data_IF_939598054459
#
_entry.id   IF_939598054459
#
_cell.length_a   1.000
_cell.length_b   1.000
_cell.length_c   1.000
_cell.angle_alpha   90.00
_cell.angle_beta   90.00
_cell.angle_gamma   90.00
#
_symmetry.space_group_name_H-M   'P 1'
#
loop_
_entity.id
_entity.type
_entity.pdbx_description
1 polymer ?
#
# COMPACT_ATOMS: atom_id res chain seq x y z
N UNK A 1 1.40 -25.60 16.91
CA UNK A 1 1.83 -24.24 17.02
C UNK A 1 3.71 -24.26 16.23
N UNK A 2 3.64 -24.01 14.52
CA UNK A 2 5.00 -24.00 14.12
C UNK A 2 5.45 -22.58 14.74
N UNK A 3 6.65 -22.10 15.45
CA UNK A 3 6.86 -20.98 16.23
C UNK A 3 8.06 -20.62 14.69
N UNK A 4 7.80 -19.16 14.70
CA UNK A 4 9.11 -19.08 13.59
C UNK A 4 10.34 -19.06 14.07
N UNK A 5 10.97 -19.16 13.42
CA UNK A 5 12.38 -19.38 14.10
C UNK A 5 13.40 -18.03 13.61
N UNK A 6 13.88 -18.13 14.81
CA UNK A 6 14.86 -16.52 14.38
C UNK A 6 16.16 -17.35 13.56
N UNK A 7 16.03 -16.44 12.38
CA UNK A 7 17.23 -17.11 11.51
C UNK A 7 18.93 -16.32 12.05
N UNK A 8 18.92 -16.12 12.67
CA UNK A 8 20.33 -15.59 13.50
C UNK A 8 20.74 -16.80 14.81
N UNK A 9 21.71 -17.23 14.26
CA UNK A 9 22.43 -18.03 15.56
C UNK A 9 21.87 -17.36 17.14
N UNK A 10 22.09 -18.33 18.16
CA UNK A 10 22.17 -17.31 19.72
C UNK A 10 23.55 -17.12 19.98
N UNK A 11 24.68 -17.68 18.83
CA UNK A 11 25.93 -16.95 19.01
C UNK A 11 26.14 -15.13 18.30
N UNK A 12 25.21 -15.21 17.68
CA UNK A 12 24.74 -13.75 17.00
C UNK A 12 24.17 -13.17 17.94
N UNK A 13 24.25 -12.91 18.92
CA UNK A 13 23.37 -12.57 20.22
C UNK A 13 22.50 -11.05 20.31
N UNK A 14 23.26 -10.03 19.38
CA UNK A 14 22.49 -9.12 19.07
C UNK A 14 21.35 -9.12 18.31
N UNK A 15 21.82 -9.69 17.14
CA UNK A 15 20.61 -9.34 16.06
C UNK A 15 19.85 -10.89 16.02
N UNK A 16 20.44 -11.70 17.26
CA UNK A 16 18.78 -12.70 17.68
C UNK A 16 18.30 -11.68 18.88
N UNK A 17 18.55 -11.01 19.16
CA UNK A 17 18.12 -10.07 20.34
C UNK A 17 16.93 -9.32 19.22
N UNK A 18 17.63 -8.16 18.55
CA UNK A 18 17.00 -7.40 17.87
C UNK A 18 15.62 -8.65 17.12
N UNK A 19 15.82 -9.80 16.68
CA UNK A 19 15.22 -10.17 16.05
C UNK A 19 13.50 -10.58 17.16
N UNK A 20 14.35 -11.17 17.75
CA UNK A 20 13.30 -11.46 19.00
C UNK A 20 12.15 -10.80 19.23
N UNK A 21 12.77 -9.36 19.40
CA UNK A 21 12.21 -8.00 20.01
C UNK A 21 11.32 -7.77 18.49
N UNK A 22 11.99 -6.99 17.13
CA UNK A 22 10.92 -6.41 16.14
C UNK A 22 10.16 -7.68 15.39
N UNK A 23 10.31 -9.22 15.58
CA UNK A 23 9.60 -10.16 15.41
C UNK A 23 8.66 -10.74 15.83
N UNK A 24 9.29 -11.87 17.16
CA UNK A 24 8.40 -12.25 18.14
C UNK A 24 7.66 -12.13 18.90
N UNK A 25 8.44 -10.97 19.90
CA UNK A 25 7.21 -10.32 20.39
C UNK A 25 6.24 -9.48 20.36
N UNK A 26 6.86 -8.14 18.80
CA UNK A 26 5.73 -6.99 18.78
C UNK A 26 4.50 -8.42 17.97
N UNK A 27 4.86 -9.48 17.35
CA UNK A 27 4.13 -10.51 16.32
C UNK A 27 2.71 -11.14 17.80
N UNK A 28 3.57 -11.25 18.75
CA UNK A 28 2.71 -11.97 19.79
C UNK A 28 1.93 -10.90 20.69
N UNK A 29 2.35 -9.89 20.61
CA UNK A 29 2.15 -8.48 21.60
C UNK A 29 0.79 -8.04 20.93
N UNK A 30 0.77 -8.03 19.63
CA UNK A 30 0.26 -7.19 18.38
C UNK A 30 -1.67 -8.31 18.15
N UNK A 31 -0.94 -9.50 17.97
CA UNK A 31 -2.27 -10.44 17.75
C UNK A 31 -2.65 -11.00 19.81
N UNK A 32 -1.82 -10.54 20.72
CA UNK A 32 -2.56 -10.36 22.25
C UNK A 32 -3.73 -8.97 22.42
N UNK A 33 -3.40 -8.26 21.63
CA UNK A 33 -3.54 -6.64 21.86
C UNK A 33 -2.89 -6.23 22.94
N UNK A 34 -1.65 -6.44 23.01
CA UNK A 34 -1.06 -6.47 24.69
C UNK A 34 0.35 -5.45 23.97
N UNK A 35 -0.40 -4.07 24.19
CA UNK A 35 0.24 -2.69 24.44
C UNK A 35 1.33 -2.85 25.27
N UNK A 36 1.04 -3.41 26.53
CA UNK A 36 2.11 -3.24 27.54
C UNK A 36 3.12 -4.10 27.13
N UNK A 37 3.17 -5.46 26.62
CA UNK A 37 4.00 -6.46 26.71
C UNK A 37 5.12 -5.67 25.17
N UNK A 38 4.47 -4.65 24.59
CA UNK A 38 5.04 -3.99 23.14
C UNK A 38 5.88 -2.95 23.64
N UNK A 39 5.14 -2.37 24.68
CA UNK A 39 5.91 -0.89 25.22
C UNK A 39 6.74 -1.57 25.63
N UNK A 40 6.95 -2.22 26.77
CA UNK A 40 8.25 -2.52 27.29
C UNK A 40 9.46 -2.97 26.10
N UNK A 41 9.56 -3.12 25.24
CA UNK A 41 10.87 -3.06 24.18
C UNK A 41 11.39 -1.59 23.65
N UNK A 42 10.49 0.25 23.98
CA UNK A 42 10.54 1.11 23.75
C UNK A 42 11.43 1.81 24.87
N UNK A 43 12.13 2.30 23.88
CA UNK A 43 12.91 3.32 24.98
C UNK A 43 12.10 4.94 25.58
N UNK A 44 10.99 5.32 26.18
CA UNK A 44 9.93 5.86 26.00
C UNK A 44 10.51 7.77 25.84
N UNK A 45 12.01 8.11 26.53
CA UNK A 45 12.53 8.82 26.71
C UNK A 45 13.31 9.51 25.23
N UNK A 46 13.57 8.83 24.45
CA UNK A 46 14.40 8.70 23.10
C UNK A 46 13.60 8.62 21.65
N UNK A 47 12.33 8.50 22.01
CA UNK A 47 11.58 7.78 21.23
C UNK A 47 11.03 8.65 19.89
N UNK A 48 11.09 8.68 18.81
CA UNK A 48 10.29 9.28 17.76
C UNK A 48 9.86 8.45 16.61
N UNK A 49 8.53 8.78 16.16
CA UNK A 49 8.08 8.06 14.55
C UNK A 49 7.88 8.90 13.63
N UNK A 50 8.48 8.11 12.68
CA UNK A 50 8.14 9.35 11.13
C UNK A 50 6.99 8.26 10.59
N UNK A 51 5.95 8.81 10.10
CA UNK A 51 4.98 8.36 9.13
C UNK A 51 5.19 8.62 7.80
N UNK A 52 5.57 7.57 7.15
CA UNK A 52 5.82 7.93 5.57
C UNK A 52 4.34 7.79 4.70
N UNK A 53 3.27 7.77 4.89
CA UNK A 53 2.41 7.85 4.55
C UNK A 53 2.10 6.79 3.30
N UNK A 54 2.87 5.29 3.22
CA UNK A 54 3.14 4.46 2.30
C UNK A 54 3.79 5.10 0.85
N UNK A 55 4.52 6.34 1.69
CA UNK A 55 5.61 7.40 0.29
C UNK A 55 6.60 6.69 0.34
N UNK A 56 7.10 6.64 -1.26
CA UNK A 56 8.66 6.24 -1.29
C UNK A 56 9.37 7.79 -1.13
N UNK A 57 8.58 8.69 -1.36
CA UNK A 57 9.20 10.49 -1.44
C UNK A 57 9.56 10.51 0.13
N UNK A 58 11.10 10.40 0.21
CA UNK A 58 11.24 11.73 1.68
C UNK A 58 10.66 12.98 2.09
N UNK A 59 10.12 13.79 1.48
CA UNK A 59 9.32 14.97 1.25
C UNK A 59 8.06 14.91 1.62
N UNK A 60 7.04 13.82 2.04
CA UNK A 60 6.26 13.64 1.94
C UNK A 60 6.38 13.41 3.33
N UNK A 61 6.82 12.66 4.16
CA UNK A 61 6.85 12.39 5.28
C UNK A 61 6.79 12.91 6.45
N UNK A 62 6.02 12.63 7.70
CA UNK A 62 5.45 13.50 8.79
C UNK A 62 6.14 13.08 9.97
N UNK A 63 6.08 13.96 10.48
CA UNK A 63 6.58 13.58 12.34
C UNK A 63 5.70 13.25 13.03
N UNK A 64 4.73 12.06 12.92
CA UNK A 64 3.13 11.81 13.18
C UNK A 64 3.11 11.09 14.43
N UNK A 65 4.32 10.87 14.87
CA UNK A 65 4.83 10.34 16.69
C UNK A 65 5.87 11.19 17.31
N UNK A 66 5.99 11.90 17.75
CA UNK A 66 6.83 13.23 18.42
C UNK A 66 6.83 12.11 20.05
N UNK A 67 5.62 11.78 20.29
CA UNK A 67 5.36 10.90 21.63
C UNK A 67 5.51 9.34 21.37
N UNK A 68 5.79 8.82 21.82
CA UNK A 68 5.39 6.96 22.05
C UNK A 68 3.92 6.74 22.04
N UNK A 69 3.07 7.42 23.34
CA UNK A 69 1.62 7.53 23.46
C UNK A 69 0.71 8.13 22.33
N UNK A 70 1.07 8.66 21.22
CA UNK A 70 0.52 8.55 19.65
C UNK A 70 0.41 7.69 18.95
N UNK A 71 1.93 6.82 18.88
CA UNK A 71 1.87 5.57 18.52
C UNK A 71 1.33 4.31 18.85
N UNK A 72 1.40 4.78 20.35
CA UNK A 72 0.35 3.79 21.34
C UNK A 72 -1.43 3.04 20.87
N UNK A 73 -1.72 4.77 20.66
CA UNK A 73 -2.88 4.55 20.54
C UNK A 73 -3.62 4.16 18.52
N UNK A 74 -2.53 4.70 17.80
CA UNK A 74 -2.82 4.05 16.84
C UNK A 74 -2.07 2.10 16.10
N UNK A 75 -1.55 1.76 17.18
CA UNK A 75 -0.92 0.60 17.31
C UNK A 75 -2.46 -0.79 17.68
N UNK A 76 -2.66 0.10 18.89
CA UNK A 76 -3.76 -0.57 19.68
C UNK A 76 -5.56 -0.71 18.83
N UNK A 77 -5.07 0.46 17.78
CA UNK A 77 -6.52 0.45 17.37
C UNK A 77 -6.58 0.14 16.34
N UNK A 78 -4.88 -0.92 15.60
CA UNK A 78 -4.88 -0.93 14.62
C UNK A 78 -4.77 -2.75 15.24
N UNK A 79 -4.32 -2.80 16.52
CA UNK A 79 -4.32 -4.20 16.82
C UNK A 79 -6.08 -4.73 16.92
N UNK A 80 -6.65 -4.14 17.38
CA UNK A 80 -7.79 -4.41 17.85
C UNK A 80 -8.71 -4.55 16.34
N UNK A 81 -8.87 -4.03 15.43
CA UNK A 81 -9.17 -3.95 14.27
C UNK A 81 -9.23 -5.38 13.54
N UNK A 82 -7.59 -5.62 13.79
CA UNK A 82 -7.23 -6.53 13.13
C UNK A 82 -7.95 -7.86 14.02
N UNK A 83 -7.74 -7.86 15.15
CA UNK A 83 -8.33 -9.32 15.71
C UNK A 83 -10.16 -9.05 15.56
N UNK A 84 -10.81 -8.22 15.33
CA UNK A 84 -11.94 -8.24 15.09
C UNK A 84 -11.85 -8.77 13.17
N UNK A 85 -10.70 -9.26 12.52
CA UNK A 85 -11.27 -9.86 11.02
C UNK A 85 -11.18 -11.27 11.03
N UNK A 86 -11.91 -11.90 10.42
CA UNK A 86 -12.54 -13.56 10.41
C UNK A 86 -11.84 -14.05 9.61
N UNK A 87 -10.43 -14.96 10.31
CA UNK A 87 -9.70 -15.30 9.13
C UNK A 87 -9.75 -16.71 8.68
N UNK A 88 -9.33 -17.25 7.61
CA UNK A 88 -8.86 -18.56 6.78
C UNK A 88 -8.47 -18.95 7.03
N UNK A 89 -7.00 -18.81 7.75
CA UNK A 89 -6.07 -18.98 8.54
C UNK A 89 -5.61 -18.58 9.81
N UNK A 90 -4.83 -19.58 10.44
CA UNK A 90 -3.65 -19.01 11.68
C UNK A 90 -3.62 -17.15 11.15
N UNK A 91 -3.84 -16.42 11.90
CA UNK A 91 -2.85 -14.72 11.57
C UNK A 91 -1.79 -14.52 12.05
N UNK A 92 -1.58 -15.18 13.21
CA UNK A 92 -0.30 -15.40 13.89
C UNK A 92 1.08 -15.87 13.07
N UNK A 93 0.44 -16.86 12.07
CA UNK A 93 1.68 -17.76 11.58
C UNK A 93 1.38 -16.89 10.19
N UNK A 94 0.64 -16.31 9.95
CA UNK A 94 0.96 -15.94 8.18
C UNK A 94 1.78 -14.06 8.64
N UNK A 95 1.41 -13.66 9.92
CA UNK A 95 2.14 -12.60 9.75
C UNK A 95 3.95 -12.72 10.65
N UNK A 96 3.98 -14.27 10.62
CA UNK A 96 5.70 -14.60 11.06
C UNK A 96 5.95 -15.41 9.36
N UNK A 97 5.23 -15.34 8.53
CA UNK A 97 5.56 -16.37 7.09
C UNK A 97 5.39 -14.90 6.41
N UNK A 98 4.99 -13.77 6.30
CA UNK A 98 4.81 -12.71 5.58
C UNK A 98 6.25 -11.49 6.30
N UNK A 99 6.56 -11.86 7.08
CA UNK A 99 7.52 -10.89 8.12
C UNK A 99 8.80 -11.49 7.85
N UNK A 100 9.90 -10.26 6.95
CA UNK A 100 11.66 -10.81 7.14
C UNK A 100 12.11 -9.48 7.73
N UNK A 101 13.32 -9.54 8.63
CA UNK A 101 14.15 -9.06 9.14
C UNK A 101 15.26 -10.08 9.04
N UNK A 102 16.24 -9.52 8.03
CA UNK A 102 17.34 -9.92 7.60
C UNK A 102 18.62 -9.17 7.86
N UNK A 103 18.21 -7.99 7.23
CA UNK A 103 19.24 -6.77 7.49
C UNK A 103 18.69 -5.62 8.63
N UNK A 104 19.93 -6.39 9.44
CA UNK A 104 20.15 -5.45 10.66
C UNK A 104 21.70 -5.02 10.94
N UNK A 105 21.82 -3.94 10.90
CA UNK A 105 23.01 -3.00 10.95
C UNK A 105 23.42 -2.48 12.35
N UNK A 106 24.78 -2.94 12.93
CA UNK A 106 24.97 -2.58 14.68
C UNK A 106 26.26 -1.67 14.44
N UNK A 107 26.05 -0.78 15.14
CA UNK A 107 27.30 0.03 15.20
C UNK A 107 27.33 0.48 16.86
N UNK A 108 28.08 -0.68 17.73
CA UNK A 108 28.32 -0.27 19.46
C UNK A 108 26.93 -0.49 19.72
N UNK A 109 26.42 0.51 20.68
CA UNK A 109 24.99 0.15 21.07
C UNK A 109 24.05 0.77 20.28
N UNK A 110 23.80 1.24 19.06
CA UNK A 110 23.03 1.68 18.10
C UNK A 110 22.94 0.53 17.04
N UNK A 111 21.84 0.26 16.75
CA UNK A 111 21.09 -0.69 15.49
C UNK A 111 20.30 -0.12 14.38
N UNK A 112 20.47 -0.04 13.29
CA UNK A 112 18.98 -0.08 12.22
C UNK A 112 18.75 -1.39 11.62
N UNK A 113 17.42 -1.74 11.82
CA UNK A 113 16.77 -2.96 11.65
C UNK A 113 15.67 -2.70 10.50
N UNK A 114 15.80 -3.83 9.14
CA UNK A 114 14.85 -3.41 8.15
C UNK A 114 14.07 -4.36 8.35
N UNK A 115 12.24 -4.28 8.57
CA UNK A 115 11.50 -4.91 9.06
C UNK A 115 10.99 -4.88 7.81
N UNK A 116 10.42 -5.58 7.13
CA UNK A 116 9.59 -6.49 5.70
C UNK A 116 8.33 -6.73 6.26
N UNK A 117 7.06 -6.76 5.67
CA UNK A 117 6.01 -7.74 5.35
C UNK A 117 6.11 -7.96 3.49
N UNK A 118 5.53 -8.33 3.47
CA UNK A 118 5.39 -9.08 2.34
C UNK A 118 4.46 -10.76 2.22
N UNK A 119 3.52 -10.52 1.95
CA UNK A 119 2.36 -11.97 2.10
C UNK A 119 1.13 -11.72 2.07
N UNK A 120 0.17 -12.33 2.56
CA UNK A 120 -0.86 -12.29 2.37
C UNK A 120 -1.32 -12.95 3.38
N UNK A 121 -2.99 -12.81 4.05
CA UNK A 121 -3.39 -13.89 4.85
C UNK A 121 -5.14 -14.28 4.13
N UNK A 122 -5.12 -15.13 4.12
CA UNK A 122 -6.93 -15.62 3.84
C UNK A 122 -7.31 -15.55 4.77
N UNK A 123 -8.74 -14.60 4.18
CA UNK A 123 -9.89 -14.38 5.07
C UNK A 123 -10.85 -14.94 5.04
N UNK A 124 -12.02 -15.14 5.75
CA UNK A 124 -13.04 -15.84 5.70
C UNK A 124 -14.18 -16.08 4.87
N UNK A 125 -14.68 -15.34 4.28
CA UNK A 125 -15.32 -14.74 2.95
C UNK A 125 -14.53 -15.07 1.49
N UNK A 126 -13.21 -15.41 1.53
CA UNK A 126 -12.14 -15.98 0.67
C UNK A 126 -11.80 -15.00 -0.24
N UNK A 127 -11.84 -13.52 0.80
CA UNK A 127 -10.83 -12.91 0.14
C UNK A 127 -9.38 -13.14 0.79
N UNK A 128 -8.80 -11.91 0.37
CA UNK A 128 -7.29 -11.81 0.81
C UNK A 128 -6.79 -10.65 1.36
N UNK A 129 -6.14 -10.55 2.98
CA UNK A 129 -5.36 -9.54 3.34
C UNK A 129 -3.98 -9.37 2.84
N UNK A 130 -3.54 -8.24 2.08
CA UNK A 130 -2.47 -8.02 1.59
C UNK A 130 -0.90 -7.46 2.37
N UNK A 131 0.02 -8.14 2.61
CA UNK A 131 0.85 -7.52 3.79
C UNK A 131 1.92 -6.69 2.89
N UNK A 132 2.11 -5.76 2.43
CA UNK A 132 3.18 -5.62 2.02
C UNK A 132 3.64 -3.93 2.07
N UNK A 133 4.59 -3.88 2.90
CA UNK A 133 5.15 -2.16 3.57
C UNK A 133 6.37 -2.80 3.97
N UNK A 134 7.20 -1.92 4.33
CA UNK A 134 8.43 -1.87 5.38
C UNK A 134 8.45 -0.86 6.55
N UNK A 135 9.38 -1.34 7.54
CA UNK A 135 9.78 -0.55 8.54
C UNK A 135 11.26 0.04 8.48
N UNK A 136 11.80 0.68 9.10
CA UNK A 136 13.05 1.15 9.57
C UNK A 136 13.38 1.31 11.02
N UNK A 137 13.58 0.65 11.45
CA UNK A 137 13.44 0.75 13.10
C UNK A 137 15.20 1.18 13.55
N UNK A 138 14.94 2.27 14.40
CA UNK A 138 16.51 2.62 15.29
C UNK A 138 16.22 2.24 16.69
N UNK A 139 17.32 1.48 17.12
CA UNK A 139 17.21 0.65 18.32
C UNK A 139 18.87 0.77 18.44
N UNK A 140 18.52 0.91 20.45
CA UNK A 140 19.13 1.33 21.23
C UNK A 140 19.61 0.23 22.45
N UNK A 141 21.10 -0.35 22.81
CA UNK A 141 21.71 -1.23 23.53
C UNK A 141 21.80 -0.35 24.77
N UNK A 142 20.66 -0.75 26.16
CA UNK A 142 20.75 -0.10 27.31
C UNK A 142 20.90 -1.09 28.48
N UNK A 143 22.00 -1.34 29.35
CA UNK A 143 22.53 -1.99 30.47
C UNK A 143 22.60 -3.87 29.63
N UNK A 144 22.81 -3.82 28.28
CA UNK A 144 22.91 -5.20 27.73
C UNK A 144 21.72 -5.82 26.97
N UNK A 145 20.48 -5.07 26.99
CA UNK A 145 19.56 -5.39 26.18
C UNK A 145 19.28 -4.05 25.15
N UNK A 146 18.49 -4.50 24.02
CA UNK A 146 18.12 -3.83 23.08
C UNK A 146 16.35 -3.62 23.30
N UNK A 147 16.10 -2.04 22.96
CA UNK A 147 15.05 -1.13 22.60
C UNK A 147 15.14 -0.49 21.33
N UNK A 148 13.77 -0.59 20.86
CA UNK A 148 13.22 0.81 20.06
C UNK A 148 13.69 1.90 20.56
N UNK A 149 14.01 2.49 19.88
CA UNK A 149 14.16 4.23 20.41
C UNK A 149 13.32 5.18 19.10
N UNK A 150 12.98 4.31 18.31
CA UNK A 150 12.04 5.11 17.02
C UNK A 150 11.92 3.99 15.55
N UNK A 151 11.13 4.58 14.98
CA UNK A 151 11.25 3.78 13.36
C UNK A 151 11.01 5.19 12.51
N UNK A 152 11.02 5.05 10.79
CA UNK A 152 10.45 5.44 10.05
C UNK A 152 9.63 4.18 9.36
N UNK A 153 7.94 4.54 9.46
CA UNK A 153 6.97 3.48 9.35
C UNK A 153 5.93 3.64 7.87
N UNK A 154 5.06 2.53 7.72
CA UNK A 154 4.17 2.67 6.82
C UNK A 154 5.06 2.64 5.28
N UNK A 155 6.64 2.44 5.30
CA UNK A 155 7.06 3.12 4.09
C UNK A 155 6.80 1.52 3.17
N UNK A 156 6.87 2.06 1.71
CA UNK A 156 6.23 1.00 0.75
C UNK A 156 6.98 -0.15 0.50
N UNK A 157 6.58 -1.45 0.36
CA UNK A 157 7.52 -1.94 -0.35
C UNK A 157 7.95 -2.76 -1.23
N UNK A 158 8.66 -2.75 -2.81
CA UNK A 158 9.63 -2.15 -2.32
C UNK A 158 9.82 -0.42 -1.90
N UNK A 159 10.97 0.29 -1.53
CA UNK A 159 11.23 1.61 -1.53
C UNK A 159 11.96 2.00 -3.06
N UNK A 160 11.54 3.15 -3.31
CA UNK A 160 12.06 3.71 -4.23
C UNK A 160 11.50 3.08 -5.84
N UNK A 161 10.26 2.20 -5.88
CA UNK A 161 9.48 1.90 -6.98
C UNK A 161 8.81 4.11 -6.90
N UNK A 162 8.89 4.86 -6.99
CA UNK A 162 8.29 6.11 -7.66
C UNK A 162 7.46 5.10 -8.66
N UNK A 163 6.07 5.65 -8.36
CA UNK A 163 5.03 5.54 -9.95
C UNK A 163 5.29 6.46 -10.86
N UNK A 164 5.66 6.19 -12.24
CA UNK A 164 7.02 4.77 -12.34
C UNK A 164 6.88 4.01 -11.85
N UNK A 165 5.73 2.79 -11.19
CA UNK A 165 6.21 1.93 -10.26
C UNK A 165 5.05 1.92 -8.63
N UNK A 166 3.38 1.55 -9.62
CA UNK A 166 3.24 0.74 -9.60
C UNK A 166 3.00 -0.33 -9.18
N UNK A 167 2.74 -0.16 -7.32
CA UNK A 167 1.47 -1.30 -7.26
C UNK A 167 1.38 -1.38 -5.60
N UNK A 168 1.36 -0.59 -4.45
CA UNK A 168 1.13 -0.11 -3.60
C UNK A 168 -0.14 -0.40 -3.17
N UNK A 169 -1.32 0.88 -4.03
CA UNK A 169 -2.43 1.25 -3.66
C UNK A 169 -3.51 0.33 -3.81
N UNK A 170 -3.51 -1.23 -4.52
CA UNK A 170 -4.43 -2.02 -5.09
C UNK A 170 -4.71 -2.75 -3.87
N UNK A 171 -4.02 -2.81 -2.45
CA UNK A 171 -4.48 -3.85 -1.54
C UNK A 171 -4.37 -3.13 -0.26
N UNK A 172 -4.63 -2.14 0.37
CA UNK A 172 -5.48 -1.35 1.13
C UNK A 172 -7.49 -1.19 1.54
N UNK A 173 -7.76 -1.25 0.58
CA UNK A 173 -9.49 -1.35 0.33
C UNK A 173 -10.02 -2.40 -0.14
N UNK A 174 -9.54 -3.93 0.18
CA UNK A 174 -10.59 -4.74 -0.28
C UNK A 174 -11.14 -5.35 1.04
N UNK A 175 -11.57 -5.03 2.15
CA UNK A 175 -12.15 -4.73 3.32
C UNK A 175 -13.42 -3.89 3.20
N UNK A 176 -14.09 -4.13 2.71
CA UNK A 176 -15.82 -3.43 2.70
C UNK A 176 -16.84 -3.79 1.63
N UNK A 177 -17.53 -4.55 1.42
CA UNK A 177 -18.64 -4.98 0.80
C UNK A 177 -18.83 -4.70 -0.66
N UNK A 178 -18.12 -5.50 -1.36
CA UNK A 178 -18.45 -5.23 -2.56
C UNK A 178 -19.57 -5.99 -3.31
N UNK A 179 -21.01 -5.85 -3.25
CA UNK A 179 -21.73 -6.29 -3.75
C UNK A 179 -21.46 -6.38 -5.53
N UNK A 180 -21.19 -7.61 -5.79
CA UNK A 180 -20.92 -7.66 -7.48
C UNK A 180 -22.74 -7.92 -8.02
N UNK A 181 -23.02 -6.30 -9.03
CA UNK A 181 -23.89 -6.78 -9.82
C UNK A 181 -23.09 -7.35 -11.11
N UNK A 182 -23.11 -8.40 -11.55
CA UNK A 182 -22.48 -9.45 -12.28
C UNK A 182 -23.28 -9.14 -13.91
N UNK A 183 -23.00 -8.46 -15.14
CA UNK A 183 -23.51 -8.63 -16.31
C UNK A 183 -22.79 -9.02 -17.01
N UNK A 184 -22.97 -10.17 -18.22
CA UNK A 184 -22.92 -10.75 -19.17
C UNK A 184 -20.96 -10.71 -19.45
N UNK A 185 -21.01 -12.23 -20.04
CA UNK A 185 -19.92 -13.07 -20.45
C UNK A 185 -19.29 -12.01 -21.91
N UNK A 186 -18.30 -12.07 -22.13
CA UNK A 186 -17.76 -12.64 -23.48
C UNK A 186 -16.62 -13.01 -23.41
N UNK A 187 -16.12 -14.10 -24.36
CA UNK A 187 -15.20 -15.32 -24.59
C UNK A 187 -14.48 -14.31 -25.16
N UNK A 188 -13.04 -14.34 -24.51
CA UNK A 188 -11.78 -14.38 -25.51
C UNK A 188 -10.42 -14.56 -25.23
N UNK A 189 -9.80 -15.19 -25.92
CA UNK A 189 -8.76 -16.34 -25.81
C UNK A 189 -7.22 -15.95 -25.43
N UNK A 190 -6.96 -16.37 -24.43
CA UNK A 190 -5.69 -16.67 -23.89
C UNK A 190 -4.50 -16.44 -24.70
N UNK A 191 -3.58 -15.77 -25.57
CA UNK A 191 -2.50 -15.91 -26.28
C UNK A 191 -1.40 -15.24 -24.55
N UNK A 192 -0.71 -16.31 -24.77
CA UNK A 192 0.48 -16.18 -23.81
C UNK A 192 1.42 -15.86 -24.74
N UNK A 193 2.20 -14.39 -24.33
CA UNK A 193 3.39 -14.24 -25.39
C UNK A 193 4.04 -13.47 -24.20
N UNK A 194 5.18 -13.93 -23.76
CA UNK A 194 6.65 -13.21 -23.24
C UNK A 194 7.09 -11.84 -23.77
N UNK A 195 6.97 -10.47 -23.26
CA UNK A 195 7.86 -9.83 -23.27
C UNK A 195 7.38 -8.67 -22.28
N UNK A 196 8.55 -7.70 -21.82
CA UNK A 196 8.50 -6.90 -20.91
C UNK A 196 8.43 -5.42 -21.74
N UNK A 197 6.70 -5.57 -21.56
CA UNK A 197 6.38 -3.51 -22.22
C UNK A 197 5.82 -2.71 -20.77
N UNK A 198 7.03 -1.30 -21.30
CA UNK A 198 6.76 -0.34 -20.52
C UNK A 198 5.22 -0.02 -20.27
N UNK A 199 5.28 0.59 -19.34
CA UNK A 199 3.27 0.87 -19.13
C UNK A 199 3.60 2.81 -18.41
N UNK A 200 2.96 3.45 -18.92
CA UNK A 200 2.84 5.00 -18.58
C UNK A 200 1.71 4.90 -17.92
N UNK A 201 1.24 6.04 -16.62
CA UNK A 201 0.36 6.48 -16.29
C UNK A 201 0.18 7.73 -16.66
N UNK A 202 -1.15 7.58 -16.97
CA UNK A 202 -1.85 9.22 -16.68
C UNK A 202 -2.92 9.84 -15.91
N UNK A 203 -2.00 10.68 -15.36
CA UNK A 203 -3.35 10.58 -13.66
C UNK A 203 -3.49 12.26 -13.92
N UNK A 204 -4.88 12.69 -13.86
CA UNK A 204 -5.26 13.69 -13.45
C UNK A 204 -6.22 14.16 -12.90
N UNK A 205 -6.12 15.24 -11.94
CA UNK A 205 -7.16 15.90 -10.52
C UNK A 205 -7.77 17.33 -11.39
N UNK A 206 -9.08 16.91 -11.23
CA UNK A 206 -10.40 17.64 -11.63
C UNK A 206 -10.11 19.26 -11.47
N UNK A 207 -9.93 20.27 -12.51
CA UNK A 207 -10.22 21.22 -12.14
C UNK A 207 -10.97 22.00 -10.93
N UNK A 208 -10.81 22.69 -9.90
CA UNK A 208 -11.81 23.33 -8.96
C UNK A 208 -12.31 24.54 -9.50
N UNK A 209 -12.98 24.58 -11.39
CA UNK A 209 -13.01 26.09 -11.48
C UNK A 209 -14.72 25.60 -11.81
N UNK A 210 -15.17 25.06 -11.72
CA UNK A 210 -16.64 24.39 -11.54
C UNK A 210 -16.97 23.75 -10.41
N UNK A 211 -18.41 23.51 -9.99
CA UNK A 211 -18.52 22.48 -8.87
C UNK A 211 -19.84 21.78 -9.13
N UNK A 212 -20.02 21.34 -11.00
CA UNK A 212 -20.21 20.48 -11.37
C UNK A 212 -19.74 18.97 -11.86
N UNK A 213 -19.78 18.02 -10.78
CA UNK A 213 -19.51 16.98 -11.08
C UNK A 213 -18.93 16.20 -12.55
N UNK A 214 -19.73 16.11 -13.43
CA UNK A 214 -19.93 15.77 -14.66
C UNK A 214 -18.77 16.62 -15.46
N UNK A 215 -18.96 18.03 -15.01
CA UNK A 215 -17.87 19.23 -16.34
C UNK A 215 -16.65 18.65 -15.39
N UNK A 216 -16.53 18.45 -14.73
CA UNK A 216 -15.13 18.50 -14.11
C UNK A 216 -14.60 16.88 -13.83
N UNK A 217 -15.37 15.71 -14.22
CA UNK A 217 -14.55 14.30 -14.51
C UNK A 217 -14.57 14.04 -15.98
N UNK A 218 -15.14 14.89 -17.12
CA UNK A 218 -14.69 15.15 -18.60
C UNK A 218 -13.89 16.04 -18.52
N UNK A 219 -13.56 17.35 -17.89
CA UNK A 219 -12.48 17.66 -18.22
C UNK A 219 -11.21 16.84 -17.82
N UNK A 220 -11.15 16.41 -16.74
CA UNK A 220 -9.89 15.49 -16.35
C UNK A 220 -9.86 14.54 -17.03
N UNK A 221 -11.27 13.88 -18.20
CA UNK A 221 -10.55 13.00 -18.85
C UNK A 221 -10.21 13.31 -20.60
N UNK A 222 -10.38 14.84 -20.34
CA UNK A 222 -9.84 15.35 -21.96
C UNK A 222 -8.58 15.50 -21.58
N UNK A 223 -7.91 15.96 -20.31
CA UNK A 223 -6.51 16.21 -19.95
C UNK A 223 -6.07 14.65 -19.73
N UNK A 224 -6.42 13.67 -19.42
CA UNK A 224 -6.39 12.46 -19.84
C UNK A 224 -5.51 12.07 -21.31
N UNK A 225 -6.38 12.56 -22.36
CA UNK A 225 -6.45 12.12 -23.36
C UNK A 225 -5.70 13.32 -23.99
N UNK A 226 -5.36 14.31 -23.69
CA UNK A 226 -3.75 15.11 -24.17
C UNK A 226 -3.03 14.24 -23.99
N UNK A 227 -2.83 14.16 -22.62
CA UNK A 227 -1.35 13.67 -22.16
C UNK A 227 -0.77 12.00 -22.91
N UNK A 228 -1.90 11.29 -23.59
CA UNK A 228 -2.32 9.79 -23.99
C UNK A 228 -1.51 10.48 -25.82
N UNK A 229 -1.98 11.86 -26.29
CA UNK A 229 -1.79 12.22 -27.70
C UNK A 229 -0.43 12.93 -27.52
N UNK A 230 0.44 13.73 -26.36
CA UNK A 230 1.77 13.48 -25.71
C UNK A 230 2.78 12.56 -26.10
N UNK A 231 2.18 11.00 -25.72
CA UNK A 231 2.92 9.74 -25.82
C UNK A 231 2.15 9.56 -27.08
N UNK A 232 2.10 9.91 -27.84
CA UNK A 232 1.50 9.46 -29.09
C UNK A 232 0.21 7.99 -29.18
N UNK A 233 -0.30 7.75 -27.92
CA UNK A 233 -1.86 7.24 -28.19
C UNK A 233 -2.85 7.68 -27.54
N UNK A 234 -4.01 6.70 -27.83
CA UNK A 234 -4.95 7.15 -27.88
C UNK A 234 -5.90 6.54 -26.81
N UNK A 235 -7.16 6.58 -26.72
CA UNK A 235 -7.91 6.39 -25.73
C UNK A 235 -8.14 4.36 -25.70
N UNK A 236 -8.26 4.13 -26.60
CA UNK A 236 -8.53 2.74 -26.88
C UNK A 236 -7.03 2.09 -26.73
N UNK A 237 -5.68 2.22 -27.03
CA UNK A 237 -4.68 1.95 -26.12
C UNK A 237 -5.03 1.85 -24.48
N UNK A 238 -5.93 2.03 -23.87
CA UNK A 238 -6.13 2.07 -22.31
C UNK A 238 -6.89 0.67 -22.19
N UNK A 239 -5.77 0.31 -21.30
CA UNK A 239 -6.20 -1.37 -20.97
C UNK A 239 -7.18 -1.30 -19.68
N UNK A 240 -7.04 -0.27 -18.87
CA UNK A 240 -7.71 0.16 -17.30
C UNK A 240 -7.68 1.55 -17.16
N UNK A 241 -8.85 1.59 -16.59
CA UNK A 241 -8.92 2.82 -15.88
C UNK A 241 -9.41 3.23 -14.28
N UNK A 242 -8.68 3.87 -13.58
CA UNK A 242 -9.34 4.18 -12.09
C UNK A 242 -9.90 5.38 -12.07
N UNK A 243 -10.81 5.12 -11.19
CA UNK A 243 -11.69 6.71 -10.76
C UNK A 243 -11.80 6.55 -9.43
N UNK A 244 -11.44 7.69 -9.14
CA UNK A 244 -11.30 8.27 -7.38
C UNK A 244 -12.26 9.39 -7.30
N UNK A 245 -13.69 9.29 -6.43
CA UNK A 245 -14.15 10.34 -6.01
C UNK A 245 -14.40 10.67 -5.09
N UNK A 246 -14.98 11.80 -4.44
CA UNK A 246 -14.65 12.75 -3.23
C UNK A 246 -16.10 12.07 -2.76
N UNK A 247 -16.64 11.45 -3.37
CA UNK A 247 -18.44 11.45 -2.74
C UNK A 247 -18.77 9.81 -4.05
N UNK A 248 -19.24 8.61 -3.01
CA UNK A 248 -19.36 7.20 -4.30
C UNK A 248 -20.91 7.50 -5.14
N UNK A 249 -21.59 8.38 -4.84
CA UNK A 249 -22.44 8.61 -5.60
C UNK A 249 -22.78 9.16 -7.01
N UNK A 250 -21.35 9.85 -7.19
CA UNK A 250 -20.53 10.31 -8.50
C UNK A 250 -20.27 9.44 -8.98
N UNK A 251 -20.07 8.02 -8.93
CA UNK A 251 -20.15 6.69 -9.42
C UNK A 251 -20.68 6.40 -10.59
N UNK A 252 -22.22 7.19 -10.43
CA UNK A 252 -23.10 7.07 -11.15
C UNK A 252 -23.47 7.95 -12.35
N UNK A 253 -23.05 9.27 -12.29
CA UNK A 253 -22.83 10.03 -13.49
C UNK A 253 -21.47 9.77 -14.23
N UNK A 254 -20.65 8.95 -13.47
CA UNK A 254 -19.34 9.29 -13.96
C UNK A 254 -19.32 7.85 -14.92
N UNK A 255 -20.09 7.03 -14.88
CA UNK A 255 -20.66 5.91 -16.18
C UNK A 255 -21.16 5.98 -17.13
N UNK A 256 -21.91 7.08 -17.74
CA UNK A 256 -22.30 8.09 -18.90
C UNK A 256 -21.31 8.61 -19.70
N UNK A 257 -20.13 9.30 -18.86
CA UNK A 257 -19.25 9.87 -19.36
C UNK A 257 -17.97 8.69 -20.22
N UNK A 258 -17.91 7.99 -18.85
CA UNK A 258 -17.47 6.43 -19.43
C UNK A 258 -17.68 5.84 -20.60
N UNK A 259 -19.14 5.41 -20.63
CA UNK A 259 -19.93 4.89 -21.71
C UNK A 259 -19.83 5.79 -23.08
N UNK A 260 -19.63 6.82 -22.90
CA UNK A 260 -19.54 7.86 -24.51
C UNK A 260 -18.10 7.82 -24.49
N UNK A 261 -16.77 8.04 -23.57
CA UNK A 261 -15.61 7.54 -23.72
C UNK A 261 -15.08 6.57 -24.52
N UNK A 262 -15.34 5.70 -24.31
CA UNK A 262 -15.51 4.06 -24.80
C UNK A 262 -16.48 3.32 -25.32
N UNK A 263 -17.26 4.03 -26.78
CA UNK A 263 -18.02 3.06 -26.76
C UNK A 263 -18.03 1.27 -27.84
N UNK A 264 -16.87 1.33 -28.06
CA UNK A 264 -16.58 0.30 -28.69
C UNK A 264 -15.68 -0.89 -28.38
N UNK A 265 -14.88 -0.52 -27.41
CA UNK A 265 -14.09 -1.65 -26.59
C UNK A 265 -13.90 -0.37 -25.11
N UNK A 266 -14.29 -1.16 -24.20
CA UNK A 266 -13.93 -0.55 -22.84
C UNK A 266 -12.82 -0.79 -22.31
N UNK A 267 -12.13 -0.47 -21.58
CA UNK A 267 -10.75 -0.43 -20.38
C UNK A 267 -11.91 -1.20 -19.40
N UNK A 268 -10.77 -2.07 -18.55
CA UNK A 268 -11.25 -2.58 -16.90
C UNK A 268 -11.46 -1.48 -16.48
N UNK A 269 -12.65 -0.75 -16.14
CA UNK A 269 -12.96 0.39 -14.63
C UNK A 269 -13.34 -0.03 -13.65
N UNK A 270 -12.00 0.71 -12.48
CA UNK A 270 -12.40 0.66 -11.30
C UNK A 270 -12.67 1.99 -10.57
N UNK A 271 -14.00 1.88 -9.62
CA UNK A 271 -14.41 3.43 -9.07
C UNK A 271 -14.22 3.19 -7.46
N UNK A 272 -13.92 4.33 -6.73
CA UNK A 272 -13.69 3.97 -5.12
C UNK A 272 -13.73 5.60 -4.73
N UNK A 273 -14.31 5.82 -3.77
CA UNK A 273 -14.31 6.72 -2.93
C UNK A 273 -13.38 7.37 -1.99
N UNK A 274 -12.51 8.17 -1.89
CA UNK A 274 -11.63 8.71 -1.24
C UNK A 274 -12.04 10.34 -1.36
N UNK A 275 -10.87 10.71 0.09
CA UNK A 275 -10.88 11.75 0.16
C UNK A 275 -9.79 12.55 -1.07
N UNK A 276 -10.15 13.57 -1.62
CA UNK A 276 -9.00 14.41 -2.55
C UNK A 276 -8.49 15.70 -2.53
N UNK A 277 -7.17 15.80 -3.40
CA UNK A 277 -6.73 17.32 -2.78
C UNK A 277 -7.55 18.21 -3.34
N UNK A 278 -7.46 19.44 -2.68
CA UNK A 278 -7.52 21.04 -3.24
C UNK A 278 -9.71 20.61 -3.65
N UNK A 279 -10.43 20.10 -2.83
CA UNK A 279 -11.86 20.56 -3.38
C UNK A 279 -12.03 19.67 -4.72
N UNK A 280 -10.60 19.04 -4.93
CA UNK A 280 -11.72 17.56 -6.42
C UNK A 280 -12.49 16.94 -6.12
N UNK A 281 -13.09 16.91 -6.82
CA UNK A 281 -14.40 16.21 -6.49
C UNK A 281 -14.24 14.58 -7.32
N UNK A 282 -12.84 14.44 -8.36
CA UNK A 282 -12.71 12.95 -9.32
C UNK A 282 -11.13 13.17 -9.83
N UNK A 283 -10.75 12.15 -9.35
CA UNK A 283 -9.11 12.20 -10.23
C UNK A 283 -8.99 10.71 -11.06
N UNK A 284 -8.73 10.84 -12.53
CA UNK A 284 -8.58 9.31 -13.10
C UNK A 284 -7.37 9.51 -13.42
N UNK A 285 -6.96 8.14 -13.57
CA UNK A 285 -5.80 7.67 -13.67
C UNK A 285 -6.06 6.43 -14.75
N UNK A 286 -5.04 6.30 -15.95
CA UNK A 286 -5.23 5.63 -17.45
C UNK A 286 -4.21 5.24 -17.24
N UNK A 287 -4.31 3.81 -17.87
CA UNK A 287 -2.86 2.65 -18.21
C UNK A 287 -3.42 2.44 -19.23
N UNK A 288 -1.93 2.45 -19.83
CA UNK A 288 -1.77 1.88 -21.80
C UNK A 288 -0.45 1.24 -22.18
N UNK A 289 -1.02 0.15 -22.90
CA UNK A 289 0.69 -0.42 -22.96
C UNK A 289 1.54 0.66 -24.08
N UNK A 290 2.89 0.54 -23.52
CA UNK A 290 3.59 1.89 -24.57
C UNK A 290 3.29 1.59 -25.88
N UNK A 291 3.48 2.72 -26.62
CA UNK A 291 2.83 2.30 -28.26
C UNK A 291 4.62 1.39 -28.98
N UNK A 292 4.32 0.78 -29.59
CA UNK A 292 5.41 -0.36 -30.41
C UNK A 292 6.65 0.83 -30.64
N UNK A 293 7.39 0.39 -30.29
CA UNK A 293 8.64 0.62 -31.07
C UNK A 293 8.59 1.28 -32.56
N UNK A 294 8.55 2.20 -33.05
CA UNK A 294 8.55 2.54 -34.95
C UNK A 294 9.25 1.01 -35.35
N UNK A 295 8.66 0.53 -36.44
CA UNK A 295 9.26 0.07 -37.14
C UNK A 295 10.83 -0.09 -37.99
N UNK A 296 12.33 -0.19 -37.76
CA UNK A 296 13.27 0.36 -37.71
C UNK A 296 13.29 0.01 -38.96
N UNK A 297 13.53 1.20 -40.01
CA UNK A 297 13.76 1.50 -41.89
C UNK A 297 15.44 1.13 -41.26
#
# INVERSE_FOLDING_TARGET
MQKAVNPFNIADADRFEIWEMLVRRDIMAFAAQDWSAHEADFISEEFFGVNSGNSGNPDSWSAAFGELSAYAAEWVAFAQQTAETEYAEDPVQAHFRATTLRDIEINGSFAVAHKKFDGTIALADGGVEILNWQTIYFCKKRKGRWFISGFIGYLPNPMGSSPDGIDSFLRGQQTIASRRLTSRDTTSTRRSSTASQVRSIISNLAPTSTTDFKTMAAQALNDCELQLKEQKCELNDVFRITVIVSQIEDAIPFQTIFDEAWPTSQPTISISEARLPKDAKVQIEMWINSPRPDPVG
#
